data_IF_762742121465
#
_entry.id   IF_762742121465
#
_cell.length_a   1.000
_cell.length_b   1.000
_cell.length_c   1.000
_cell.angle_alpha   90.00
_cell.angle_beta   90.00
_cell.angle_gamma   90.00
#
_symmetry.space_group_name_H-M   'P 1'
#
loop_
_entity.id
_entity.type
_entity.pdbx_description
1 polymer ?
#
# COMPACT_ATOMS: atom_id res chain seq x y z
N UNK A 1 21.01 27.59 -45.11
CA UNK A 1 20.64 26.25 -44.05
C UNK A 1 19.28 26.34 -43.45
N UNK A 2 18.81 24.87 -43.79
CA UNK A 2 17.30 24.83 -43.19
C UNK A 2 17.23 23.89 -41.86
N UNK A 3 16.85 24.92 -40.75
CA UNK A 3 16.96 24.14 -39.70
C UNK A 3 15.65 23.13 -39.21
N UNK A 4 16.19 22.11 -38.30
CA UNK A 4 15.62 21.21 -38.30
C UNK A 4 14.80 21.00 -36.47
N UNK A 5 13.28 20.96 -36.88
CA UNK A 5 12.72 21.24 -35.89
C UNK A 5 13.07 20.09 -34.58
N UNK A 6 12.76 19.90 -33.35
CA UNK A 6 13.30 19.40 -32.21
C UNK A 6 12.04 17.89 -32.39
N UNK A 7 12.90 16.40 -32.20
CA UNK A 7 12.16 15.03 -31.96
C UNK A 7 10.95 15.27 -30.76
N UNK A 8 9.67 15.41 -30.80
CA UNK A 8 9.31 13.81 -30.25
C UNK A 8 8.68 14.24 -29.24
N UNK A 9 7.87 14.77 -28.79
CA UNK A 9 6.77 14.07 -27.98
C UNK A 9 6.54 13.03 -27.19
N UNK A 10 7.05 12.37 -26.21
CA UNK A 10 7.32 10.70 -25.98
C UNK A 10 5.90 10.73 -25.31
N UNK A 11 4.63 10.01 -25.44
CA UNK A 11 3.54 10.02 -25.09
C UNK A 11 3.53 8.75 -23.94
N UNK A 12 3.24 8.72 -23.01
CA UNK A 12 3.15 8.38 -22.17
C UNK A 12 2.38 6.94 -21.85
N UNK A 13 2.52 5.79 -21.84
CA UNK A 13 2.11 4.51 -22.24
C UNK A 13 1.03 4.38 -20.75
N UNK A 14 -0.35 4.26 -21.09
CA UNK A 14 -1.44 3.88 -20.42
C UNK A 14 -1.42 2.41 -19.95
N UNK A 15 -1.60 2.04 -18.31
CA UNK A 15 -1.58 0.55 -17.76
C UNK A 15 -2.58 0.01 -18.59
N UNK A 16 -2.66 -1.32 -19.46
CA UNK A 16 -3.63 -1.97 -19.88
C UNK A 16 -3.94 -2.76 -19.74
N UNK A 17 -5.28 -3.04 -19.21
CA UNK A 17 -5.81 -4.49 -18.17
C UNK A 17 -5.26 -6.03 -18.37
N UNK A 18 -4.87 -6.13 -17.10
CA UNK A 18 -4.68 -7.89 -17.16
C UNK A 18 -5.59 -8.84 -17.48
N UNK A 19 -5.29 -9.67 -18.81
CA UNK A 19 -6.24 -10.84 -19.43
C UNK A 19 -6.63 -11.74 -18.33
N UNK A 20 -7.92 -12.09 -18.46
CA UNK A 20 -8.39 -12.89 -17.83
C UNK A 20 -7.81 -14.52 -17.36
N UNK A 21 -7.32 -15.50 -16.14
CA UNK A 21 -7.59 -16.20 -16.41
C UNK A 21 -8.79 -17.68 -16.58
N UNK A 22 -8.56 -18.65 -17.66
CA UNK A 22 -9.13 -19.50 -17.56
C UNK A 22 -9.50 -20.53 -17.01
N UNK A 23 -10.63 -21.36 -16.87
CA UNK A 23 -11.10 -22.68 -16.07
C UNK A 23 -10.41 -23.75 -15.92
N UNK A 24 -10.12 -24.51 -15.37
CA UNK A 24 -9.16 -25.69 -14.67
C UNK A 24 -11.01 -26.74 -14.46
N UNK A 25 -11.59 -27.58 -15.15
CA UNK A 25 -12.56 -28.32 -14.76
C UNK A 25 -12.44 -29.51 -13.90
N UNK A 26 -13.24 -29.96 -13.55
CA UNK A 26 -13.47 -31.26 -12.96
C UNK A 26 -13.58 -32.13 -11.59
N UNK A 27 -14.34 -32.40 -11.00
CA UNK A 27 -14.40 -32.97 -9.53
C UNK A 27 -15.77 -33.54 -9.81
N UNK A 28 -15.78 -35.22 -8.96
CA UNK A 28 -16.82 -36.01 -9.55
C UNK A 28 -17.85 -35.70 -8.22
N UNK A 29 -18.92 -36.62 -8.42
CA UNK A 29 -20.12 -35.87 -7.46
C UNK A 29 -19.90 -36.73 -5.79
N UNK A 30 -21.00 -36.78 -5.27
CA UNK A 30 -21.49 -37.10 -3.84
C UNK A 30 -21.72 -38.40 -3.72
N UNK A 31 -21.83 -38.86 -2.07
CA UNK A 31 -22.84 -40.11 -1.34
C UNK A 31 -23.19 -39.36 -0.09
N UNK A 32 -24.65 -39.55 0.09
CA UNK A 32 -25.01 -39.28 1.45
C UNK A 32 -25.38 -40.55 2.75
N UNK A 33 -25.48 -39.79 3.98
CA UNK A 33 -25.82 -40.41 4.73
C UNK A 33 -25.95 -39.81 6.33
N UNK A 34 -26.99 -40.32 6.69
CA UNK A 34 -27.94 -39.47 8.05
C UNK A 34 -27.03 -39.74 9.67
N UNK A 35 -27.89 -39.79 11.06
CA UNK A 35 -28.71 -38.64 11.32
C UNK A 35 -28.47 -37.84 12.63
N UNK A 36 -29.01 -36.77 12.75
CA UNK A 36 -28.99 -36.02 14.38
C UNK A 36 -28.97 -37.07 15.21
N UNK A 37 -27.94 -35.93 16.09
CA UNK A 37 -28.30 -36.01 17.43
C UNK A 37 -28.45 -34.46 18.49
N UNK A 38 -29.22 -33.91 19.49
CA UNK A 38 -30.04 -32.97 20.10
C UNK A 38 -29.19 -32.11 21.08
N UNK A 39 -29.16 -30.65 21.00
CA UNK A 39 -29.26 -30.19 21.96
C UNK A 39 -27.95 -29.81 23.42
N UNK A 40 -27.43 -28.73 22.90
CA UNK A 40 -26.48 -28.19 24.03
C UNK A 40 -26.90 -26.24 24.02
N UNK A 41 -27.45 -25.56 25.21
CA UNK A 41 -27.09 -24.15 24.73
C UNK A 41 -25.72 -23.83 25.07
N UNK A 42 -25.36 -23.30 24.03
CA UNK A 42 -23.89 -22.22 24.33
C UNK A 42 -24.01 -21.05 24.59
N UNK A 43 -24.36 -21.27 26.29
CA UNK A 43 -23.73 -19.65 26.73
C UNK A 43 -22.84 -18.60 26.30
N UNK A 44 -23.21 -17.36 25.59
CA UNK A 44 -23.10 -16.45 25.03
C UNK A 44 -21.45 -16.14 24.74
N UNK A 45 -21.21 -15.75 24.15
CA UNK A 45 -19.39 -14.50 23.72
C UNK A 45 -20.45 -13.66 23.14
N UNK A 46 -21.06 -12.91 23.65
CA UNK A 46 -20.54 -11.25 23.51
C UNK A 46 -19.29 -11.18 22.95
N UNK A 47 -18.97 -11.23 21.42
CA UNK A 47 -17.98 -10.29 20.70
C UNK A 47 -17.59 -9.05 21.28
N UNK A 48 -16.38 -9.06 21.89
CA UNK A 48 -16.23 -7.79 22.67
C UNK A 48 -15.48 -7.11 21.77
N UNK A 49 -16.57 -5.88 21.31
CA UNK A 49 -15.60 -4.77 21.13
C UNK A 49 -14.57 -4.13 21.46
N UNK A 50 -13.00 -5.13 20.83
CA UNK A 50 -11.76 -4.02 21.75
C UNK A 50 -12.03 -2.84 21.11
N UNK A 51 -12.31 -1.41 21.51
CA UNK A 51 -11.35 -0.72 21.28
C UNK A 51 -10.40 -0.69 21.31
N UNK A 52 -9.72 -0.92 19.99
CA UNK A 52 -8.06 -0.65 19.69
C UNK A 52 -7.46 0.58 20.31
N UNK A 53 -6.58 0.11 21.41
CA UNK A 53 -5.25 0.95 21.96
C UNK A 53 -4.84 1.69 20.92
N UNK A 54 -4.49 2.68 21.08
CA UNK A 54 -3.70 3.54 19.69
C UNK A 54 -2.42 3.13 19.91
N UNK A 55 -2.28 2.16 18.77
CA UNK A 55 -0.85 1.39 19.12
C UNK A 55 -0.48 1.06 17.39
N UNK A 56 0.84 0.44 17.19
CA UNK A 56 1.12 -0.06 15.82
C UNK A 56 0.60 -0.35 15.38
N UNK A 57 -0.01 -0.50 14.03
CA UNK A 57 -0.81 -1.71 12.91
C UNK A 57 -0.28 -3.25 13.05
N UNK A 58 -0.90 -4.43 12.92
CA UNK A 58 -0.36 -5.06 12.42
C UNK A 58 0.42 -4.81 10.59
N UNK A 59 1.80 -5.13 10.96
CA UNK A 59 2.80 -5.10 9.70
C UNK A 59 3.24 -6.22 9.57
N UNK A 60 2.88 -6.81 8.39
CA UNK A 60 3.51 -7.93 7.80
C UNK A 60 4.62 -8.16 7.22
N UNK A 61 5.33 -8.62 7.97
CA UNK A 61 7.31 -8.21 7.42
C UNK A 61 7.43 -8.81 6.67
N UNK A 62 9.06 -8.15 5.49
CA UNK A 62 9.27 -8.75 4.48
C UNK A 62 9.23 -10.54 4.29
N UNK A 63 9.91 -10.89 5.68
CA UNK A 63 9.61 -12.07 5.43
C UNK A 63 8.13 -13.21 5.48
N UNK A 64 7.44 -12.37 6.71
CA UNK A 64 5.94 -13.25 6.58
C UNK A 64 5.18 -13.07 4.42
N UNK A 65 5.38 -11.97 4.33
CA UNK A 65 5.20 -12.10 2.86
C UNK A 65 6.07 -12.29 1.87
N UNK A 66 7.33 -12.93 1.81
CA UNK A 66 7.87 -13.82 0.67
C UNK A 66 8.49 -12.86 0.23
N UNK A 67 9.32 -11.75 0.46
CA UNK A 67 10.11 -10.70 -0.01
C UNK A 67 11.20 -11.40 -0.67
N UNK A 68 11.52 -10.84 -1.86
CA UNK A 68 13.29 -10.95 -2.32
C UNK A 68 14.01 -10.47 -1.48
N UNK A 69 15.37 -10.31 -1.33
CA UNK A 69 16.35 -9.84 -0.88
C UNK A 69 16.40 -8.57 -2.20
N UNK A 70 16.43 -7.22 -1.42
CA UNK A 70 16.83 -5.90 -2.18
C UNK A 70 18.24 -6.21 -2.91
N UNK A 71 18.61 -5.36 -4.34
CA UNK A 71 20.01 -5.58 -5.04
C UNK A 71 20.78 -4.25 -3.78
N UNK A 72 20.32 -3.65 -3.43
CA UNK A 72 21.17 -2.42 -2.08
C UNK A 72 20.10 -1.67 -1.22
N UNK A 73 20.52 -0.91 -0.55
CA UNK A 73 20.35 -0.31 0.54
C UNK A 73 20.66 1.20 1.23
N UNK A 74 19.98 2.09 1.04
CA UNK A 74 20.14 3.04 1.45
C UNK A 74 20.06 3.35 2.72
N UNK A 75 20.99 4.11 3.87
CA UNK A 75 20.07 4.64 4.58
C UNK A 75 19.15 6.13 4.57
N UNK A 76 18.15 5.82 5.20
CA UNK A 76 17.20 6.94 5.54
C UNK A 76 17.49 7.79 6.99
N UNK A 77 17.95 8.67 6.79
CA UNK A 77 17.86 9.49 8.33
C UNK A 77 16.50 10.09 9.08
N UNK A 78 16.38 9.26 10.00
CA UNK A 78 14.89 9.27 10.95
C UNK A 78 15.24 10.40 12.32
N UNK A 79 14.35 10.94 12.16
CA UNK A 79 12.95 11.22 12.10
C UNK A 79 13.11 12.33 11.16
N UNK A 80 12.08 11.07 9.89
CA UNK A 80 11.56 12.25 8.74
C UNK A 80 10.99 13.14 8.93
N UNK A 81 10.59 14.52 7.97
CA UNK A 81 9.92 15.28 8.27
C UNK A 81 8.54 15.11 7.55
N UNK A 82 8.49 14.45 6.74
CA UNK A 82 7.14 13.80 5.82
C UNK A 82 6.57 12.53 5.50
N UNK A 83 5.57 12.04 5.45
CA UNK A 83 4.99 11.97 4.97
C UNK A 83 4.16 11.46 3.49
N UNK A 84 4.46 10.83 2.58
CA UNK A 84 4.01 11.03 1.31
C UNK A 84 2.54 9.30 0.75
N UNK A 85 1.96 9.69 0.64
CA UNK A 85 0.60 8.97 0.54
C UNK A 85 0.64 8.62 -1.69
N UNK A 86 0.51 7.48 -1.83
CA UNK A 86 0.03 6.74 -2.51
C UNK A 86 -0.87 6.15 -2.46
N UNK A 87 -1.40 5.56 -4.22
CA UNK A 87 -2.22 4.56 -4.47
C UNK A 87 -1.08 3.57 -5.19
N UNK A 88 -1.22 2.37 -5.25
CA UNK A 88 -0.97 1.36 -6.80
C UNK A 88 -1.28 1.88 -8.07
N UNK A 89 -2.40 2.07 -8.36
CA UNK A 89 -3.30 2.29 -9.63
C UNK A 89 -3.71 0.77 -10.12
N UNK A 90 -3.44 -0.39 -9.21
CA UNK A 90 -4.04 -1.90 -9.49
C UNK A 90 -4.99 -2.07 -9.04
N UNK A 91 -5.28 -3.35 -8.78
CA UNK A 91 -6.42 -3.85 -8.08
C UNK A 91 -6.35 -3.83 -7.32
N UNK A 92 -7.75 -4.27 -6.32
CA UNK A 92 -8.02 -3.85 -4.73
C UNK A 92 -7.75 -5.35 -4.33
N UNK A 93 -7.07 -5.65 -3.25
CA UNK A 93 -6.83 -6.43 -2.02
C UNK A 93 -7.68 -6.47 -1.00
N UNK A 94 -8.31 -7.78 -0.80
CA UNK A 94 -9.50 -7.29 0.87
C UNK A 94 -8.94 -8.76 1.43
N UNK A 95 -7.83 -9.65 1.25
CA UNK A 95 -7.25 -10.85 2.01
C UNK A 95 -6.10 -10.73 2.24
N UNK A 96 -5.28 -11.35 3.02
CA UNK A 96 -3.88 -11.22 3.32
C UNK A 96 -3.52 -12.12 2.20
N UNK A 97 -3.57 -13.14 1.96
CA UNK A 97 -3.23 -13.98 0.76
C UNK A 97 -3.32 -13.13 -1.04
N UNK A 98 -4.02 -12.59 -0.66
CA UNK A 98 -4.80 -11.15 -2.03
C UNK A 98 -3.48 -10.59 -1.91
N UNK A 99 -3.65 -9.53 -1.31
CA UNK A 99 -2.30 -8.45 -0.83
C UNK A 99 -0.93 -9.18 -0.86
N UNK A 100 -0.73 -9.84 -0.10
CA UNK A 100 0.32 -10.79 -0.42
C UNK A 100 1.22 -10.59 -1.78
N UNK A 101 0.15 -11.56 -2.63
CA UNK A 101 0.14 -11.90 -4.03
C UNK A 101 0.35 -10.36 -4.67
N UNK A 102 -0.24 -8.90 -4.51
CA UNK A 102 -0.14 -7.93 -5.07
C UNK A 102 1.63 -7.76 -5.00
N UNK A 103 1.81 -7.24 -3.42
CA UNK A 103 2.91 -6.62 -3.15
C UNK A 103 4.11 -7.67 -3.69
N UNK A 104 3.97 -8.83 -4.05
CA UNK A 104 5.31 -9.37 -4.71
C UNK A 104 5.32 -9.31 -6.22
N UNK A 105 4.01 -9.04 -6.74
CA UNK A 105 3.68 -8.53 -7.94
C UNK A 105 4.40 -7.02 -8.27
N UNK A 106 4.48 -6.19 -7.18
CA UNK A 106 4.67 -4.55 -7.78
C UNK A 106 6.25 -5.31 -7.43
N UNK A 107 6.95 -5.93 -6.06
CA UNK A 107 8.40 -5.99 -5.78
C UNK A 107 9.00 -6.56 -7.33
N UNK A 108 8.05 -7.76 -7.96
CA UNK A 108 9.15 -8.24 -8.99
C UNK A 108 8.92 -7.35 -10.22
N UNK A 109 7.79 -5.86 -10.54
CA UNK A 109 7.86 -5.20 -11.48
C UNK A 109 8.75 -4.02 -11.24
N UNK A 110 8.77 -3.82 -10.22
CA UNK A 110 10.05 -2.86 -9.62
C UNK A 110 11.61 -3.23 -9.93
N UNK A 111 12.04 -4.54 -9.82
CA UNK A 111 13.00 -5.25 -9.58
C UNK A 111 13.45 -5.47 -10.97
N UNK A 112 12.71 -6.16 -11.33
CA UNK A 112 12.80 -6.95 -13.23
C UNK A 112 12.41 -5.97 -14.25
N UNK A 113 11.25 -5.00 -13.98
CA UNK A 113 10.99 -4.53 -15.29
C UNK A 113 12.12 -2.88 -14.64
N UNK A 114 11.43 -2.17 -14.01
CA UNK A 114 12.09 -1.21 -13.50
C UNK A 114 13.58 -0.73 -12.92
N UNK A 115 14.41 -1.70 -12.99
CA UNK A 115 15.46 -1.93 -12.81
C UNK A 115 16.33 -1.86 -10.91
N UNK A 116 14.82 -1.36 -10.49
CA UNK A 116 15.36 -0.74 -9.09
C UNK A 116 15.63 -1.59 -7.56
N UNK A 117 16.33 -1.37 -6.96
CA UNK A 117 17.26 -2.23 -6.01
C UNK A 117 15.72 -3.12 -5.34
N UNK A 118 15.03 -2.49 -5.00
CA UNK A 118 13.80 -2.92 -4.42
C UNK A 118 12.60 -2.53 -4.56
N UNK A 119 11.43 -2.97 -4.05
CA UNK A 119 10.11 -2.06 -4.02
C UNK A 119 10.15 -0.87 -3.26
N UNK A 120 9.58 -0.09 -4.48
CA UNK A 120 9.70 1.61 -4.34
C UNK A 120 8.77 2.10 -3.20
N UNK A 121 8.59 1.24 -2.29
CA UNK A 121 7.22 1.89 -1.31
C UNK A 121 8.17 1.65 0.26
N UNK A 122 7.66 2.72 1.09
CA UNK A 122 8.35 1.98 2.15
C UNK A 122 7.70 1.01 2.67
N UNK A 123 6.16 1.09 3.24
CA UNK A 123 4.92 0.61 3.54
C UNK A 123 3.67 0.63 2.28
N UNK A 124 3.23 -0.31 2.03
CA UNK A 124 1.79 -0.48 1.48
C UNK A 124 0.93 -1.30 2.19
N UNK A 125 -0.31 -0.52 2.06
CA UNK A 125 -1.78 -0.76 2.85
C UNK A 125 -2.93 -1.76 2.00
N UNK A 126 -3.22 -2.80 2.47
CA UNK A 126 -3.99 -3.25 2.24
C UNK A 126 -5.43 -3.06 2.32
N UNK A 127 -6.75 -3.16 1.83
CA UNK A 127 -7.91 -3.15 2.20
C UNK A 127 -8.58 -4.45 3.38
N UNK A 128 -7.71 -5.23 3.29
CA UNK A 128 -7.23 -6.21 4.39
C UNK A 128 -7.38 -5.63 5.75
N UNK A 129 -7.30 -4.67 5.67
CA UNK A 129 -6.17 -4.13 7.39
C UNK A 129 -4.76 -4.27 7.87
N UNK A 130 -4.14 -4.42 6.48
CA UNK A 130 -3.03 -4.81 7.24
C UNK A 130 -1.94 -4.20 6.81
N UNK A 131 -0.73 -3.84 6.99
CA UNK A 131 0.08 -3.00 6.84
C UNK A 131 1.19 -3.66 6.23
N UNK A 132 1.87 -4.05 5.20
CA UNK A 132 3.48 -4.75 4.31
C UNK A 132 4.16 -4.11 4.25
N UNK A 133 5.34 -4.35 4.86
CA UNK A 133 6.20 -3.97 5.40
C UNK A 133 7.16 -3.52 3.73
N UNK A 134 7.09 -2.80 2.71
CA UNK A 134 8.25 -2.86 1.56
C UNK A 134 9.48 -2.38 2.25
N UNK A 135 10.36 -1.16 1.64
CA UNK A 135 11.80 -0.61 2.07
C UNK A 135 11.86 -0.46 3.54
N UNK A 136 10.96 -0.87 4.67
CA UNK A 136 10.75 -0.33 5.79
C UNK A 136 10.86 1.25 6.68
N UNK A 137 11.29 1.36 7.64
CA UNK A 137 11.41 2.16 8.48
C UNK A 137 12.49 3.19 8.11
N UNK A 138 13.91 2.39 7.82
CA UNK A 138 15.10 2.92 7.85
C UNK A 138 15.86 3.16 6.86
N UNK A 139 14.91 2.44 5.37
CA UNK A 139 15.83 2.55 4.26
C UNK A 139 15.25 4.03 3.34
N UNK A 140 15.92 4.45 2.12
CA UNK A 140 15.42 5.20 1.53
C UNK A 140 14.63 4.81 0.46
N UNK A 141 13.00 5.75 0.37
CA UNK A 141 12.50 4.64 -0.92
C UNK A 141 12.79 4.86 -2.36
N UNK A 142 12.11 4.99 -3.38
CA UNK A 142 12.29 5.17 -4.47
C UNK A 142 10.77 5.43 -5.45
N UNK A 143 9.53 6.37 -4.19
CA UNK A 143 8.40 6.27 -4.43
C UNK A 143 7.92 7.83 -5.08
N UNK A 144 8.90 8.46 -4.59
CA UNK A 144 8.81 10.10 -5.25
C UNK A 144 10.50 11.03 -5.33
N UNK A 145 10.61 11.17 -6.37
CA UNK A 145 11.45 11.87 -7.29
C UNK A 145 11.80 13.28 -6.44
N UNK A 146 13.06 13.29 -5.61
CA UNK A 146 14.12 14.47 -4.90
C UNK A 146 12.63 14.67 -3.22
N UNK A 147 12.50 13.56 -2.76
CA UNK A 147 11.73 13.39 -1.70
C UNK A 147 12.07 12.44 -0.62
N UNK A 148 12.61 11.23 -2.08
CA UNK A 148 12.54 9.95 -1.27
C UNK A 148 13.26 9.89 0.15
N UNK A 149 14.80 10.72 -0.21
CA UNK A 149 15.33 11.13 1.14
C UNK A 149 15.29 11.58 2.38
N UNK A 150 14.02 11.92 2.33
CA UNK A 150 13.24 12.95 3.21
C UNK A 150 12.03 12.67 3.96
N UNK A 151 11.58 11.30 3.23
CA UNK A 151 10.37 11.16 3.36
C UNK A 151 9.77 9.58 3.62
N UNK A 152 8.54 8.80 4.34
CA UNK A 152 8.19 8.00 4.05
C UNK A 152 7.10 7.73 3.12
N UNK A 153 7.45 7.08 2.31
CA UNK A 153 5.88 6.67 1.25
C UNK A 153 5.19 5.45 1.87
N UNK A 154 4.24 5.54 1.91
CA UNK A 154 2.92 4.74 1.73
C UNK A 154 1.82 4.62 0.83
N UNK A 155 1.81 3.11 0.39
CA UNK A 155 0.94 2.91 -0.81
C UNK A 155 -0.14 1.98 -0.44
N UNK A 156 -1.46 2.86 -1.07
CA UNK A 156 -2.31 2.16 -0.71
C UNK A 156 -2.98 0.96 -1.71
N UNK A 157 -2.43 -0.75 -1.61
CA UNK A 157 -2.87 -1.35 -2.61
C UNK A 157 -4.48 -1.05 -3.42
N UNK A 158 -4.25 0.01 -4.68
CA UNK A 158 -5.95 -0.57 -5.65
C UNK A 158 -5.96 0.70 -6.14
N UNK A 159 -6.77 1.19 -7.07
CA UNK A 159 -7.09 2.68 -7.26
C UNK A 159 -8.19 2.94 -7.02
N UNK A 160 -7.51 4.52 -6.34
CA UNK A 160 -8.57 4.99 -5.54
C UNK A 160 -9.02 6.75 -6.42
N UNK A 161 -9.02 6.80 -7.64
CA UNK A 161 -9.52 7.64 -8.70
C UNK A 161 -10.83 8.10 -8.36
N UNK A 162 -11.51 6.96 -8.37
CA UNK A 162 -13.18 7.07 -8.03
C UNK A 162 -13.71 6.62 -6.82
N UNK A 163 -13.03 5.70 -6.22
CA UNK A 163 -13.64 5.22 -5.00
C UNK A 163 -12.68 5.71 -3.59
N UNK A 164 -13.01 5.37 -2.54
CA UNK A 164 -12.46 5.32 -1.25
C UNK A 164 -11.91 3.90 -0.92
N UNK A 165 -10.43 4.13 -0.40
CA UNK A 165 -10.14 3.02 0.59
C UNK A 165 -11.29 2.63 1.89
N UNK A 166 -11.59 1.19 2.08
CA UNK A 166 -11.91 0.95 2.91
C UNK A 166 -12.00 1.35 4.38
N UNK A 167 -12.77 1.62 5.29
CA UNK A 167 -12.33 1.92 6.54
C UNK A 167 -11.19 1.06 6.96
N UNK A 168 -10.42 0.10 7.10
CA UNK A 168 -9.84 -0.82 7.58
C UNK A 168 -8.23 -0.28 7.29
N UNK A 169 -7.91 -0.05 5.79
CA UNK A 169 -6.87 0.63 5.41
C UNK A 169 -6.52 1.92 5.78
N UNK A 170 -7.84 2.80 5.98
CA UNK A 170 -7.83 4.09 5.92
C UNK A 170 -7.14 3.74 7.80
N UNK A 171 -7.98 3.15 8.45
CA UNK A 171 -7.68 3.16 10.33
C UNK A 171 -6.28 2.89 9.75
N UNK A 172 -5.85 1.68 9.34
CA UNK A 172 -4.18 0.93 9.29
C UNK A 172 -3.14 2.07 8.81
N UNK A 173 -3.19 2.97 8.23
CA UNK A 173 -2.80 4.48 7.79
C UNK A 173 -2.61 5.18 8.60
N UNK A 174 -3.34 5.19 9.54
CA UNK A 174 -3.82 6.47 10.60
C UNK A 174 -2.92 6.12 11.46
N UNK A 175 -2.81 4.55 11.98
CA UNK A 175 -1.84 3.63 13.14
C UNK A 175 -0.51 3.74 12.91
N UNK A 176 -0.01 3.45 11.50
CA UNK A 176 1.05 3.50 10.94
C UNK A 176 1.42 5.18 11.17
N UNK A 177 1.18 5.56 10.44
CA UNK A 177 1.42 7.47 10.96
C UNK A 177 1.32 7.51 12.36
N UNK A 178 0.77 7.45 13.17
CA UNK A 178 1.37 7.22 14.55
C UNK A 178 2.31 6.33 14.98
N UNK A 179 2.37 5.33 14.59
CA UNK A 179 3.69 4.36 14.93
C UNK A 179 4.67 4.86 14.26
N UNK A 180 4.94 5.43 13.22
CA UNK A 180 6.43 6.00 13.37
C UNK A 180 6.31 7.06 14.08
N UNK A 181 5.61 8.17 14.14
CA UNK A 181 6.00 9.02 15.43
C UNK A 181 6.36 8.36 16.58
N UNK A 182 5.45 7.64 17.13
CA UNK A 182 5.84 6.80 18.69
C UNK A 182 7.42 6.48 18.40
N UNK A 183 7.66 5.57 17.66
CA UNK A 183 9.04 5.65 17.41
C UNK A 183 9.85 5.95 17.04
N UNK A 184 10.16 7.04 16.44
CA UNK A 184 10.88 8.34 16.09
C UNK A 184 11.45 7.89 15.07
N UNK A 185 10.70 6.94 14.12
CA UNK A 185 11.34 7.80 12.56
C UNK A 185 10.36 8.55 11.24
N UNK A 186 9.68 9.36 12.41
CA UNK A 186 8.14 10.33 11.42
C UNK A 186 8.80 11.59 12.87
N UNK A 187 8.57 12.95 12.67
CA UNK A 187 9.06 13.91 13.49
C UNK A 187 7.34 14.15 14.24
N UNK A 188 7.39 14.47 15.40
CA UNK A 188 6.12 14.96 15.64
C UNK A 188 5.29 16.21 14.70
N UNK A 189 6.15 16.79 14.23
CA UNK A 189 5.28 18.28 13.43
C UNK A 189 5.71 17.92 11.74
N UNK A 190 5.50 16.37 11.61
CA UNK A 190 5.56 15.76 10.22
C UNK A 190 4.46 16.72 9.14
N UNK A 191 4.95 17.04 7.92
CA UNK A 191 3.78 17.17 7.06
C UNK A 191 3.43 16.52 6.01
N UNK A 192 1.94 16.05 6.17
CA UNK A 192 1.32 14.86 5.40
C UNK A 192 1.25 15.51 3.84
N UNK A 193 1.47 14.39 2.67
CA UNK A 193 1.25 15.04 1.49
C UNK A 193 1.11 13.91 0.91
N UNK A 194 0.07 14.12 -0.74
CA UNK A 194 -0.16 13.29 -1.22
C UNK A 194 1.09 13.06 -2.62
N UNK A 195 1.43 12.13 -2.88
CA UNK A 195 2.30 11.95 -4.47
C UNK A 195 1.80 13.46 -5.13
N UNK A 196 0.43 13.84 -5.87
CA UNK A 196 0.21 14.80 -7.02
C UNK A 196 0.67 16.39 -6.23
N UNK A 197 1.14 16.34 -4.75
CA UNK A 197 1.89 17.68 -4.24
C UNK A 197 3.03 17.57 -4.27
N UNK A 198 3.87 16.76 -4.72
CA UNK A 198 5.74 16.49 -4.80
C UNK A 198 6.01 16.18 -6.27
N UNK A 199 5.11 15.56 -7.30
CA UNK A 199 5.22 15.40 -8.84
C UNK A 199 3.76 15.47 -9.41
N UNK A 200 4.34 15.60 -10.81
CA UNK A 200 3.40 15.65 -11.87
C UNK A 200 2.63 14.43 -12.21
N UNK A 201 1.48 13.96 -11.21
CA UNK A 201 0.90 12.53 -11.13
C UNK A 201 -0.55 12.49 -10.64
N UNK A 202 -1.56 11.98 -10.94
CA UNK A 202 -2.84 11.89 -10.39
C UNK A 202 -2.89 11.22 -9.62
N UNK A 203 -1.97 9.95 -8.82
CA UNK A 203 -1.33 9.71 -7.22
C UNK A 203 -2.05 10.69 -6.30
N UNK A 204 -2.49 10.38 -5.37
CA UNK A 204 -2.85 8.56 -5.13
C UNK A 204 -4.36 8.65 -5.15
N UNK A 205 -4.71 9.53 -6.47
CA UNK A 205 -6.52 9.25 -7.09
C UNK A 205 -7.24 10.44 -6.18
N UNK A 206 -8.27 11.08 -6.69
CA UNK A 206 -9.09 12.01 -6.49
C UNK A 206 -9.77 11.60 -4.96
N UNK A 207 -10.46 10.17 -5.46
CA UNK A 207 -11.11 10.07 -4.15
C UNK A 207 -10.37 9.98 -2.45
N UNK A 208 -9.19 9.31 -2.70
CA UNK A 208 -8.13 9.03 -1.77
C UNK A 208 -7.79 10.74 -1.54
N UNK A 209 -7.32 11.14 -2.35
CA UNK A 209 -6.96 12.71 -2.24
C UNK A 209 -7.83 13.62 -1.06
N UNK A 210 -9.28 13.30 -1.55
CA UNK A 210 -9.84 14.48 -1.03
C UNK A 210 -10.47 13.98 0.51
N UNK A 211 -10.11 12.07 0.84
CA UNK A 211 -9.75 11.76 2.15
C UNK A 211 -8.81 12.23 3.20
N UNK A 212 -7.32 12.13 2.80
CA UNK A 212 -6.25 12.47 3.14
C UNK A 212 -6.12 14.10 3.39
N UNK A 213 -6.93 14.66 2.43
CA UNK A 213 -6.78 16.19 2.55
C UNK A 213 -7.40 16.77 4.15
N UNK A 214 -8.04 15.81 4.89
CA UNK A 214 -8.92 16.29 6.02
C UNK A 214 -7.99 15.53 6.81
N UNK A 215 -7.29 14.71 6.73
CA UNK A 215 -6.30 14.53 7.97
C UNK A 215 -5.46 15.47 9.06
N UNK A 216 -4.82 15.32 10.13
CA UNK A 216 -3.88 15.96 10.45
C UNK A 216 -2.90 16.24 9.53
N UNK A 217 -2.28 17.50 9.57
CA UNK A 217 -1.00 17.69 9.29
C UNK A 217 -0.84 17.76 7.41
N UNK A 218 -2.21 17.75 7.31
CA UNK A 218 -1.85 17.75 5.89
C UNK A 218 -1.54 18.57 5.23
N UNK A 219 -0.39 19.25 3.81
CA UNK A 219 -0.47 20.26 3.31
C UNK A 219 -0.33 20.31 1.67
N UNK A 220 -1.23 21.05 1.15
CA UNK A 220 -1.33 20.70 -0.49
C UNK A 220 -0.05 21.27 -0.87
N UNK A 221 0.28 22.44 -0.72
CA UNK A 221 1.49 23.44 -1.12
C UNK A 221 2.48 22.95 -0.24
N UNK A 222 3.55 23.01 -1.47
CA UNK A 222 5.11 23.06 -1.16
C UNK A 222 5.45 23.64 0.70
#
# INVERSE_FOLDING_TARGET
>A
GRELPPPGVSSEHQPHPLSPAQPLLGLPPAQPGSPFAPLLPAAGAAASRAGSRPGCPRIISRRQWGARPPRSRVPLRTPVPYVIIHHTAGNRCTSQASCIQQVRGIQNYHMDTLRWPDIGYNFLIGEDGNVYEGRGWRTVGAHAKNWNYKSLGFSFLGNFSSRVPNTAALNAAKSLIQCAVSKGFLRRTYTLKGHRNVFATSCPGNALYRVISKWPRFKAKP
#
